data_IF_438178933676
#
_entry.id   IF_438178933676
#
_cell.length_a   1.000
_cell.length_b   1.000
_cell.length_c   1.000
_cell.angle_alpha   90.00
_cell.angle_beta   90.00
_cell.angle_gamma   90.00
#
_symmetry.space_group_name_H-M   'P 1'
#
loop_
_entity.id
_entity.type
_entity.pdbx_description
1 polymer ?
#
# COMPACT_ATOMS: atom_id res chain seq x y z
N UNK A 1 20.19 -7.66 -16.62
CA UNK A 1 20.44 -6.31 -15.68
C UNK A 1 21.72 -7.17 -14.57
N UNK A 2 21.26 -8.32 -14.50
CA UNK A 2 22.11 -9.21 -13.28
C UNK A 2 23.39 -9.88 -13.59
N UNK A 3 23.40 -10.12 -14.42
CA UNK A 3 24.33 -11.38 -15.51
C UNK A 3 25.58 -9.51 -15.00
N UNK A 4 24.99 -8.33 -15.49
CA UNK A 4 25.63 -7.31 -15.79
C UNK A 4 26.49 -6.55 -14.42
N UNK A 5 25.31 -6.66 -13.17
CA UNK A 5 26.34 -6.30 -12.29
C UNK A 5 27.04 -7.25 -11.18
N UNK A 6 27.26 -8.37 -11.45
CA UNK A 6 27.76 -9.32 -10.88
C UNK A 6 29.03 -9.18 -11.61
N UNK A 7 29.07 -9.10 -13.56
CA UNK A 7 30.42 -8.75 -13.84
C UNK A 7 30.88 -7.28 -13.71
N UNK A 8 30.26 -6.25 -13.23
CA UNK A 8 30.63 -4.92 -12.63
C UNK A 8 31.58 -5.37 -11.35
N UNK A 9 31.40 -6.30 -10.69
CA UNK A 9 32.14 -6.66 -9.57
C UNK A 9 32.82 -7.58 -8.82
N UNK A 10 33.41 -7.70 -10.25
CA UNK A 10 34.61 -8.85 -10.48
C UNK A 10 34.67 -9.48 -9.84
N UNK A 11 35.07 -10.85 -9.40
CA UNK A 11 35.43 -12.51 -9.38
C UNK A 11 35.11 -12.72 -8.04
N UNK A 12 35.05 -11.60 -7.24
CA UNK A 12 34.79 -12.10 -5.66
C UNK A 12 33.00 -10.74 -5.55
N UNK A 13 31.85 -10.95 -6.04
CA UNK A 13 30.91 -10.18 -5.76
C UNK A 13 29.75 -11.20 -5.18
N UNK A 14 29.39 -10.57 -4.08
CA UNK A 14 27.93 -11.37 -3.43
C UNK A 14 26.89 -10.90 -3.64
N UNK A 15 25.87 -11.25 -4.50
CA UNK A 15 24.78 -11.01 -4.64
C UNK A 15 23.49 -11.40 -4.16
N UNK A 16 22.94 -10.86 -3.07
CA UNK A 16 21.90 -10.93 -2.17
C UNK A 16 20.72 -10.02 -2.89
N UNK A 17 19.77 -10.73 -3.01
CA UNK A 17 18.04 -10.82 -3.75
C UNK A 17 17.10 -10.86 -2.61
N UNK A 18 16.71 -9.54 -2.31
CA UNK A 18 15.45 -9.96 -1.38
C UNK A 18 13.79 -9.50 -2.02
N UNK A 19 13.23 -10.27 -1.66
CA UNK A 19 11.93 -9.89 -2.08
C UNK A 19 10.92 -10.18 -0.97
N UNK A 20 9.73 -9.32 -0.75
CA UNK A 20 8.89 -9.05 0.57
C UNK A 20 7.86 -10.57 -0.20
N UNK A 21 7.64 -11.05 -1.12
CA UNK A 21 6.72 -12.11 -2.15
C UNK A 21 7.27 -12.90 -1.93
N UNK A 22 6.74 -14.25 -1.41
CA UNK A 22 7.13 -15.47 -1.44
C UNK A 22 7.53 -16.17 -3.12
N UNK A 23 8.48 -16.23 -3.68
CA UNK A 23 8.48 -16.79 -4.62
C UNK A 23 8.71 -18.33 -4.66
N UNK A 24 8.05 -19.15 -5.51
CA UNK A 24 7.99 -20.52 -5.53
C UNK A 24 9.22 -20.91 -5.80
N UNK A 25 10.05 -22.25 -5.21
CA UNK A 25 11.25 -22.73 -5.36
C UNK A 25 11.69 -23.04 -6.80
N UNK A 26 11.01 -23.67 -7.44
CA UNK A 26 10.97 -24.07 -8.84
C UNK A 26 11.07 -22.72 -9.63
N UNK A 27 10.27 -21.89 -9.62
CA UNK A 27 10.78 -20.41 -10.17
C UNK A 27 12.14 -20.07 -10.09
N UNK A 28 12.83 -19.89 -8.94
CA UNK A 28 13.54 -19.56 -8.00
C UNK A 28 14.91 -20.30 -8.88
N UNK A 29 14.86 -21.60 -8.30
CA UNK A 29 15.90 -22.63 -9.44
C UNK A 29 15.48 -22.26 -11.29
N UNK A 30 14.30 -22.20 -11.68
CA UNK A 30 14.34 -21.56 -13.39
C UNK A 30 15.19 -20.11 -13.71
N UNK A 31 15.14 -19.45 -12.69
CA UNK A 31 15.35 -17.89 -13.15
C UNK A 31 16.80 -17.63 -12.57
N UNK A 32 17.12 -18.54 -11.59
CA UNK A 32 18.33 -18.03 -10.48
C UNK A 32 19.49 -19.14 -10.68
N UNK A 33 19.25 -20.21 -10.78
CA UNK A 33 20.30 -21.27 -10.74
C UNK A 33 20.90 -21.82 -8.98
N UNK A 34 22.23 -21.49 -9.15
CA UNK A 34 22.37 -22.00 -7.80
C UNK A 34 22.48 -20.71 -6.81
N UNK A 35 21.31 -20.36 -6.49
CA UNK A 35 21.22 -18.90 -5.23
C UNK A 35 20.57 -19.76 -4.08
N UNK A 36 21.51 -19.99 -2.73
CA UNK A 36 20.94 -20.40 -1.67
C UNK A 36 19.56 -19.27 -1.37
N UNK A 37 18.46 -19.83 -0.98
CA UNK A 37 17.03 -19.15 -0.46
C UNK A 37 17.08 -19.91 1.23
N UNK A 38 17.31 -18.19 1.76
CA UNK A 38 16.59 -18.29 3.21
C UNK A 38 15.21 -17.52 3.22
N UNK A 39 14.45 -17.71 4.27
CA UNK A 39 13.25 -17.61 4.35
C UNK A 39 13.47 -16.77 6.05
N UNK A 40 12.48 -15.35 5.92
CA UNK A 40 12.24 -15.28 7.41
C UNK A 40 10.88 -15.80 7.61
N UNK A 41 10.53 -16.73 8.27
CA UNK A 41 8.72 -16.59 8.24
C UNK A 41 8.12 -16.04 9.74
N UNK A 42 9.45 -15.74 10.59
CA UNK A 42 8.88 -15.36 11.81
C UNK A 42 8.26 -13.80 11.28
N UNK A 43 7.26 -13.50 12.33
CA UNK A 43 6.54 -12.52 12.80
C UNK A 43 7.31 -11.63 14.00
N UNK A 44 7.43 -9.99 13.85
CA UNK A 44 7.72 -9.70 15.22
C UNK A 44 6.50 -9.91 16.24
N UNK A 45 7.07 -10.04 17.41
CA UNK A 45 6.00 -10.91 18.79
C UNK A 45 4.92 -9.98 18.96
N UNK A 46 5.10 -8.40 18.49
CA UNK A 46 3.99 -7.19 18.98
C UNK A 46 2.94 -7.12 17.92
N UNK A 47 3.47 -7.21 16.86
CA UNK A 47 2.35 -7.84 15.66
C UNK A 47 1.39 -7.93 15.70
N UNK A 48 0.25 -7.40 15.62
CA UNK A 48 -1.34 -8.15 15.45
C UNK A 48 -1.66 -8.93 14.10
N UNK A 49 -2.81 -9.48 14.09
CA UNK A 49 -3.35 -9.87 12.61
C UNK A 49 -3.83 -9.38 12.03
N UNK A 50 -3.83 -8.86 11.07
CA UNK A 50 -4.44 -7.59 10.18
C UNK A 50 -5.51 -8.17 9.90
N UNK A 51 -6.56 -7.60 10.23
CA UNK A 51 -8.06 -7.85 10.15
C UNK A 51 -8.48 -7.51 8.56
N UNK A 52 -8.67 -8.36 7.05
CA UNK A 52 -9.45 -7.65 6.08
C UNK A 52 -10.74 -8.10 5.70
N UNK A 53 -11.36 -7.33 5.34
CA UNK A 53 -13.04 -6.71 4.83
C UNK A 53 -13.03 -6.25 4.03
N UNK A 54 -13.46 -6.96 2.60
CA UNK A 54 -14.37 -6.45 1.54
C UNK A 54 -15.89 -6.18 1.43
N UNK A 55 -15.75 -4.70 0.83
CA UNK A 55 -17.29 -3.99 1.10
C UNK A 55 -17.17 -3.63 -0.39
N UNK A 56 -18.43 -3.90 -0.69
CA UNK A 56 -18.78 -3.18 -2.36
C UNK A 56 -19.01 -1.20 -2.22
N UNK A 57 -18.52 -0.80 -3.66
CA UNK A 57 -18.33 0.65 -3.57
C UNK A 57 -19.51 1.70 -3.00
N UNK A 58 -20.53 0.84 -3.60
CA UNK A 58 -21.79 1.63 -2.94
C UNK A 58 -22.31 1.81 -1.65
N UNK A 59 -21.48 0.84 -0.86
CA UNK A 59 -21.57 0.78 0.28
C UNK A 59 -20.34 1.66 1.71
N UNK A 60 -20.21 2.43 0.84
CA UNK A 60 -18.81 3.51 0.89
C UNK A 60 -19.36 4.16 2.46
N UNK A 61 -20.48 4.77 2.43
CA UNK A 61 -20.88 5.47 3.12
C UNK A 61 -21.43 4.91 4.67
N UNK A 62 -20.85 3.40 4.86
CA UNK A 62 -21.13 2.83 6.07
C UNK A 62 -19.40 2.99 7.14
N UNK A 63 -18.41 3.25 6.31
CA UNK A 63 -16.81 3.38 6.54
C UNK A 63 -16.81 4.37 7.08
N UNK A 64 -17.48 5.46 6.22
CA UNK A 64 -17.05 6.83 6.87
C UNK A 64 -17.39 7.62 8.74
N UNK A 65 -18.41 6.53 9.45
CA UNK A 65 -18.07 6.76 10.81
C UNK A 65 -16.84 5.78 11.24
N UNK A 66 -16.48 5.07 10.76
CA UNK A 66 -15.17 3.89 11.49
C UNK A 66 -14.31 4.94 10.62
N UNK A 67 -14.01 5.11 9.62
CA UNK A 67 -13.04 6.40 9.77
C UNK A 67 -12.72 7.53 10.65
N UNK A 68 -13.55 8.11 11.22
CA UNK A 68 -14.00 9.19 12.14
C UNK A 68 -13.26 8.51 13.90
N UNK A 69 -13.71 7.39 13.75
CA UNK A 69 -13.20 6.81 15.27
C UNK A 69 -11.96 6.90 15.24
N UNK A 70 -11.16 5.85 13.80
CA UNK A 70 -9.30 5.99 13.78
C UNK A 70 -9.36 7.35 13.91
N UNK A 71 -9.88 8.04 13.42
CA UNK A 71 -9.36 9.70 13.77
C UNK A 71 -9.06 10.46 15.26
N UNK A 72 -10.26 9.87 15.49
CA UNK A 72 -10.35 10.28 16.65
C UNK A 72 -9.50 9.69 17.69
N UNK A 73 -9.09 8.23 17.41
CA UNK A 73 -8.10 7.67 18.23
C UNK A 73 -7.01 7.99 18.14
N UNK A 74 -6.30 9.07 17.06
CA UNK A 74 -5.14 9.30 16.79
C UNK A 74 -4.61 8.12 16.04
N UNK A 75 -5.05 7.21 15.69
CA UNK A 75 -5.02 6.50 14.48
C UNK A 75 -4.70 7.15 12.50
N UNK A 76 -3.86 6.95 11.65
CA UNK A 76 -3.65 7.01 10.85
C UNK A 76 -4.27 6.40 9.44
N UNK A 77 -4.56 6.70 8.29
CA UNK A 77 -5.77 6.19 7.33
C UNK A 77 -4.66 6.44 5.99
N UNK A 78 -4.71 5.10 5.38
CA UNK A 78 -4.09 5.48 4.24
C UNK A 78 -5.31 5.17 3.25
N UNK A 79 -5.61 5.51 2.04
CA UNK A 79 -6.38 5.60 0.69
C UNK A 79 -5.51 5.87 -0.31
N UNK A 80 -5.72 4.40 -0.64
CA UNK A 80 -4.93 4.03 -2.34
C UNK A 80 -6.14 3.82 -3.43
N UNK A 81 -5.79 4.90 -4.16
CA UNK A 81 -6.35 4.94 -5.68
C UNK A 81 -5.91 3.85 -6.70
N UNK A 82 -6.56 2.62 -7.10
CA UNK A 82 -6.11 2.26 -8.43
C UNK A 82 -5.32 3.23 -9.46
N UNK A 83 -4.02 2.83 -10.08
CA UNK A 83 -3.71 3.45 -11.60
C UNK A 83 -4.69 2.55 -12.32
N UNK A 84 -4.84 3.82 -13.26
CA UNK A 84 -6.07 3.87 -14.43
C UNK A 84 -4.72 3.62 -15.79
N UNK A 85 -4.07 2.47 -16.54
CA UNK A 85 -3.00 2.56 -17.29
C UNK A 85 -3.06 3.13 -18.32
N UNK A 86 -4.11 3.76 -18.76
CA UNK A 86 -3.86 4.72 -19.83
C UNK A 86 -3.52 5.87 -20.01
N UNK A 87 -3.22 6.88 -18.47
CA UNK A 87 -2.64 8.22 -18.53
C UNK A 87 -1.96 8.53 -17.59
N UNK A 88 -0.79 9.04 -16.52
CA UNK A 88 -0.55 9.16 -15.56
C UNK A 88 -1.31 10.79 -15.02
N UNK A 89 -2.25 11.26 -16.27
CA UNK A 89 -2.81 12.49 -16.03
C UNK A 89 -4.68 12.05 -15.55
N UNK A 90 -4.76 10.84 -15.54
CA UNK A 90 -5.90 10.16 -15.73
C UNK A 90 -5.92 9.67 -13.75
N UNK A 91 -4.74 9.09 -13.59
CA UNK A 91 -4.54 8.94 -12.35
C UNK A 91 -4.33 9.83 -11.55
N UNK A 92 -4.13 11.09 -11.88
CA UNK A 92 -4.06 11.98 -11.25
C UNK A 92 -5.71 12.79 -11.16
N UNK A 93 -6.20 13.12 -12.01
CA UNK A 93 -7.53 13.56 -12.27
C UNK A 93 -8.33 12.57 -10.83
N UNK A 94 -8.28 11.33 -10.80
CA UNK A 94 -9.20 10.58 -10.51
C UNK A 94 -8.86 10.26 -8.69
N UNK A 95 -7.51 10.65 -8.36
CA UNK A 95 -7.04 10.59 -7.06
C UNK A 95 -7.43 12.16 -6.49
N UNK A 96 -7.40 13.41 -7.38
CA UNK A 96 -7.89 14.46 -6.98
C UNK A 96 -9.11 14.79 -7.04
N UNK A 97 -9.97 14.21 -7.34
CA UNK A 97 -11.42 13.99 -6.76
C UNK A 97 -11.63 13.12 -5.59
N UNK A 98 -11.21 12.39 -5.76
CA UNK A 98 -11.39 11.25 -4.20
C UNK A 98 -10.68 12.52 -2.98
N UNK A 99 -9.39 12.80 -3.36
CA UNK A 99 -9.04 13.81 -2.00
C UNK A 99 -9.88 14.96 -1.80
N UNK A 100 -10.25 15.88 -2.97
CA UNK A 100 -11.36 16.68 -2.58
C UNK A 100 -12.68 15.80 -1.70
N UNK A 101 -13.24 14.94 -2.35
CA UNK A 101 -14.26 14.63 -1.67
C UNK A 101 -14.07 13.57 -0.42
N UNK A 102 -13.21 13.66 0.12
CA UNK A 102 -12.46 13.05 1.09
C UNK A 102 -11.82 14.50 2.34
N UNK A 103 -11.70 15.29 2.03
CA UNK A 103 -10.73 16.62 2.63
C UNK A 103 -12.25 17.34 2.90
N UNK A 104 -13.51 17.39 1.78
CA UNK A 104 -14.71 18.01 1.96
C UNK A 104 -15.36 17.41 3.40
N UNK A 105 -15.01 15.98 4.15
CA UNK A 105 -15.84 15.39 5.23
C UNK A 105 -14.95 15.44 6.24
N UNK A 106 -13.09 15.29 6.30
CA UNK A 106 -12.24 15.48 6.94
C UNK A 106 -11.37 17.12 6.45
N UNK A 107 -12.01 18.21 6.85
CA UNK A 107 -10.96 19.35 6.47
C UNK A 107 -9.65 19.60 6.61
N UNK A 108 -8.43 19.98 6.15
CA UNK A 108 -7.56 20.07 6.67
C UNK A 108 -6.79 18.78 7.35
N UNK A 109 -7.38 17.56 7.27
CA UNK A 109 -7.09 16.28 7.36
C UNK A 109 -5.72 15.27 6.70
N UNK A 110 -6.61 15.89 5.20
CA UNK A 110 -6.30 14.77 4.06
C UNK A 110 -4.83 15.75 3.39
N UNK A 111 -3.95 14.68 3.09
CA UNK A 111 -2.92 14.87 1.99
C UNK A 111 -3.06 13.83 0.71
N UNK A 112 -2.72 14.43 -0.26
CA UNK A 112 -2.14 14.08 -1.88
C UNK A 112 -0.92 13.18 -1.99
N UNK A 113 -1.02 12.30 -2.49
CA UNK A 113 0.53 11.75 -3.18
C UNK A 113 -0.01 11.21 -4.41
N UNK A 114 0.69 11.50 -5.58
CA UNK A 114 0.40 10.93 -6.76
C UNK A 114 1.88 10.73 -7.57
N UNK A 115 2.06 10.12 -8.42
CA UNK A 115 2.70 9.81 -9.31
C UNK A 115 4.35 11.43 -10.05
N UNK A 116 2.99 12.34 -10.21
CA UNK A 116 3.76 13.76 -10.97
C UNK A 116 4.14 14.41 -9.98
N UNK A 117 3.65 14.38 -8.57
CA UNK A 117 4.32 14.86 -7.88
C UNK A 117 5.78 15.26 -7.88
N UNK A 118 6.73 16.35 -7.71
CA UNK A 118 8.00 16.28 -7.47
C UNK A 118 8.28 15.64 -6.02
N UNK A 119 9.61 15.20 -5.65
CA UNK A 119 9.99 14.74 -4.52
C UNK A 119 10.02 15.61 -3.29
N UNK A 120 10.12 16.51 -3.64
CA UNK A 120 10.68 18.11 -2.24
C UNK A 120 9.01 18.03 -1.92
N UNK A 121 7.98 18.11 -2.70
CA UNK A 121 6.25 18.06 -2.25
C UNK A 121 5.69 16.62 -1.71
N UNK A 122 6.18 15.48 -2.11
CA UNK A 122 5.90 14.50 -1.59
C UNK A 122 6.38 14.11 -0.47
N UNK A 123 7.78 14.79 0.08
CA UNK A 123 8.48 14.74 1.46
C UNK A 123 7.78 15.56 2.29
N UNK A 124 7.22 16.77 1.66
CA UNK A 124 6.59 17.94 2.61
C UNK A 124 5.04 16.81 3.33
N UNK A 125 4.60 16.51 2.38
CA UNK A 125 3.11 15.36 2.35
C UNK A 125 3.37 14.67 3.29
N UNK A 126 4.72 13.97 3.35
CA UNK A 126 5.08 12.55 3.83
C UNK A 126 5.29 12.67 5.80
N UNK A 127 5.81 14.09 5.30
CA UNK A 127 6.57 14.62 7.15
C UNK A 127 5.34 15.38 8.05
N UNK A 128 4.29 16.13 7.25
CA UNK A 128 3.26 15.94 7.49
C UNK A 128 2.49 14.78 8.04
N UNK A 129 2.25 13.91 7.82
CA UNK A 129 1.55 12.54 8.02
C UNK A 129 2.16 12.03 8.91
N UNK A 130 3.41 11.90 8.76
CA UNK A 130 4.33 11.16 10.29
C UNK A 130 4.43 12.22 11.23
N UNK A 131 4.06 13.72 11.24
CA UNK A 131 3.58 14.39 12.57
C UNK A 131 2.56 14.34 13.01
N UNK A 132 1.81 13.51 11.91
CA UNK A 132 0.40 13.51 12.37
C UNK A 132 -0.19 14.87 11.87
N UNK A 133 0.30 15.42 11.60
CA UNK A 133 -0.81 17.06 11.20
C UNK A 133 -1.47 16.86 10.29
N UNK A 134 -1.57 15.58 9.44
CA UNK A 134 -2.88 15.67 8.36
C UNK A 134 -3.45 13.35 8.89
N UNK A 135 -4.33 13.04 9.05
CA UNK A 135 -4.46 11.93 9.68
C UNK A 135 -4.99 10.97 8.62
N UNK A 136 -5.02 11.25 7.13
CA UNK A 136 -5.58 10.95 6.03
C UNK A 136 -4.80 10.80 4.99
N UNK A 137 -3.77 9.83 4.38
CA UNK A 137 -3.15 9.59 3.02
C UNK A 137 -3.80 9.74 2.00
N UNK A 138 -4.27 9.88 1.11
CA UNK A 138 -4.67 9.77 -0.24
C UNK A 138 -3.29 9.46 -1.03
N UNK A 139 -3.42 8.20 -2.21
CA UNK A 139 -2.20 8.13 -2.48
C UNK A 139 -3.02 7.16 -4.22
N UNK A 140 -2.38 7.26 -5.01
CA UNK A 140 -2.45 6.58 -6.45
C UNK A 140 -1.14 5.27 -7.03
N UNK A 141 -0.12 5.65 -6.06
CA UNK A 141 0.88 4.35 -5.71
C UNK A 141 1.28 3.66 -4.55
N UNK A 142 2.06 2.75 -4.73
CA UNK A 142 2.46 2.33 -3.50
C UNK A 142 3.36 3.22 -2.79
N UNK A 143 2.96 3.49 -1.74
CA UNK A 143 3.43 4.05 -0.73
C UNK A 143 4.68 3.52 -0.69
N UNK A 144 5.88 4.67 -1.01
CA UNK A 144 7.15 4.43 -1.12
C UNK A 144 7.50 3.41 -0.26
N UNK A 145 8.29 2.62 -0.49
CA UNK A 145 9.05 1.27 -0.39
C UNK A 145 10.07 1.69 0.47
N UNK A 146 10.09 1.55 2.14
CA UNK A 146 11.11 1.94 3.39
C UNK A 146 10.74 3.35 3.98
N UNK A 147 9.44 4.18 4.24
CA UNK A 147 9.05 4.77 5.04
C UNK A 147 7.87 3.92 5.62
N UNK A 148 8.07 3.60 7.35
CA UNK A 148 7.41 2.86 8.11
C UNK A 148 6.35 4.41 8.83
N UNK A 149 4.89 3.71 9.05
CA UNK A 149 3.87 5.00 9.58
C UNK A 149 3.71 4.14 10.95
N UNK A 150 4.14 3.76 11.94
CA UNK A 150 3.32 3.06 12.92
C UNK A 150 1.93 3.03 13.37
N UNK A 151 1.57 4.91 12.98
CA UNK A 151 0.32 4.82 13.05
C UNK A 151 -0.47 5.16 12.19
N UNK A 152 -0.50 4.11 11.43
CA UNK A 152 -1.23 3.84 9.80
C UNK A 152 -1.68 2.26 10.30
N UNK A 153 -3.09 2.11 11.07
CA UNK A 153 -3.75 0.99 11.09
C UNK A 153 -5.09 1.17 10.11
N UNK A 154 -4.96 1.65 8.96
CA UNK A 154 -6.62 0.87 7.92
C UNK A 154 -5.99 1.84 7.43
N UNK A 155 -6.42 1.16 6.45
CA UNK A 155 -5.69 0.85 4.84
C UNK A 155 -7.16 0.73 4.24
N UNK A 156 -7.62 1.11 3.46
CA UNK A 156 -8.96 1.60 2.84
C UNK A 156 -8.64 0.90 0.59
N UNK A 157 -8.65 0.39 0.18
CA UNK A 157 -7.98 0.03 -1.03
C UNK A 157 -9.55 0.06 -2.49
N UNK A 158 -9.30 1.49 -2.95
CA UNK A 158 -10.29 1.23 -4.38
C UNK A 158 -10.20 0.51 -5.05
N UNK A 159 -11.42 0.20 -5.67
CA UNK A 159 -11.62 -1.03 -6.98
C UNK A 159 -10.26 -1.91 -6.53
N UNK A 160 -10.80 -2.37 -5.29
CA UNK A 160 -9.40 -3.73 -5.22
C UNK A 160 -9.13 -5.38 -6.28
N UNK A 161 -10.58 -5.32 -6.94
CA UNK A 161 -10.30 -5.91 -7.71
C UNK A 161 -9.39 -5.83 -9.14
N UNK A 162 -8.79 -4.38 -9.42
CA UNK A 162 -7.82 -3.95 -10.28
C UNK A 162 -5.96 -4.35 -9.71
N UNK A 163 -6.21 -4.61 -8.45
CA UNK A 163 -4.70 -5.12 -8.20
C UNK A 163 -4.52 -6.71 -7.95
N UNK A 164 -3.52 -6.98 -8.46
CA UNK A 164 -2.68 -8.21 -8.55
C UNK A 164 -2.63 -8.57 -6.86
N UNK A 165 -2.82 -9.95 -6.86
CA UNK A 165 -2.80 -10.46 -5.42
C UNK A 165 -1.67 -10.13 -5.00
N UNK A 166 -0.66 -10.04 -5.34
CA UNK A 166 0.66 -9.79 -4.83
C UNK A 166 0.73 -8.07 -4.33
N UNK A 167 0.38 -7.26 -4.97
CA UNK A 167 0.26 -6.12 -4.59
C UNK A 167 -0.98 -5.80 -3.68
N UNK A 168 -1.94 -6.50 -3.37
CA UNK A 168 -2.83 -6.30 -2.54
C UNK A 168 -2.06 -6.39 -0.88
N UNK A 169 -1.15 -7.87 -1.07
CA UNK A 169 -0.61 -8.57 0.29
C UNK A 169 0.26 -7.21 0.12
N UNK A 170 0.83 -6.47 -0.47
CA UNK A 170 2.32 -5.43 0.02
C UNK A 170 1.51 -4.17 0.58
N UNK A 171 0.31 -3.97 0.12
CA UNK A 171 -0.60 -2.70 0.20
C UNK A 171 -1.18 -2.96 1.60
N UNK A 172 -1.71 -3.79 2.22
CA UNK A 172 -2.08 -4.66 3.33
C UNK A 172 -1.37 -4.99 4.69
N UNK A 173 0.18 -5.68 4.15
CA UNK A 173 1.45 -5.21 4.75
C UNK A 173 1.77 -3.80 5.44
N UNK A 174 0.95 -2.78 4.47
CA UNK A 174 1.62 -1.06 5.24
C UNK A 174 0.79 -1.01 6.74
N UNK A 175 -0.09 -1.55 6.96
CA UNK A 175 -0.58 -0.63 8.14
C UNK A 175 -0.33 -2.16 9.42
N UNK A 176 -0.86 -1.53 10.27
CA UNK A 176 -0.76 -2.42 11.45
C UNK A 176 0.97 -3.15 11.98
N UNK A 177 1.45 -1.75 12.00
CA UNK A 177 3.10 -2.03 12.26
C UNK A 177 3.42 -1.60 13.81
N UNK A 178 2.64 -0.89 14.31
CA UNK A 178 2.54 -0.31 16.09
C UNK A 178 1.96 -1.36 16.57
N UNK A 179 1.29 -1.20 17.96
CA UNK A 179 0.75 -2.44 19.03
C UNK A 179 -0.72 -2.22 18.38
N UNK A 180 -1.31 -1.01 17.42
CA UNK A 180 -2.40 -0.96 17.46
C UNK A 180 -2.99 -2.30 16.52
N UNK A 181 -4.29 -3.09 16.22
CA UNK A 181 -4.65 -3.64 15.23
C UNK A 181 -4.78 -2.47 13.64
N UNK A 182 -4.60 -3.58 13.01
CA UNK A 182 -4.26 -3.05 11.35
C UNK A 182 -5.31 -3.66 10.65
N UNK A 183 -6.38 -2.95 10.09
CA UNK A 183 -7.62 -2.97 9.31
C UNK A 183 -7.08 -2.69 7.65
N UNK A 184 -7.77 -3.37 6.74
CA UNK A 184 -7.72 -3.31 5.52
C UNK A 184 -8.94 -3.36 4.72
N UNK A 185 -9.52 -2.62 4.21
CA UNK A 185 -10.79 -2.68 3.75
C UNK A 185 -10.49 -2.63 2.02
N UNK A 186 -10.99 -3.57 1.67
CA UNK A 186 -11.14 -4.09 -0.07
C UNK A 186 -12.45 -3.42 -0.35
N UNK A 187 -12.40 -2.37 -1.48
CA UNK A 187 -13.33 -1.78 -2.02
C UNK A 187 -13.68 -2.30 -3.60
N UNK A 188 -15.09 -3.09 -3.82
CA UNK A 188 -14.82 -3.49 -4.99
C UNK A 188 -16.00 -2.82 -5.90
N UNK A 189 -16.21 -2.79 -7.59
CA UNK A 189 -17.32 -3.08 -7.70
C UNK A 189 -18.14 -3.82 -7.87
N UNK A 190 -19.60 -4.16 -7.48
CA UNK A 190 -20.35 -4.89 -7.97
C UNK A 190 -20.53 -4.99 -9.45
N UNK A 191 -20.96 -6.66 -9.84
CA UNK A 191 -20.77 -7.33 -11.13
C UNK A 191 -19.92 -8.20 -11.24
N UNK A 192 -18.69 -7.79 -10.68
CA UNK A 192 -17.21 -8.75 -10.92
C UNK A 192 -17.47 -10.53 -10.95
N UNK A 193 -17.03 -10.87 -11.70
CA UNK A 193 -16.68 -12.28 -12.10
C UNK A 193 -16.59 -13.14 -11.21
N UNK A 194 -17.41 -14.37 -11.08
CA UNK A 194 -16.71 -15.29 -9.94
C UNK A 194 -15.53 -15.53 -9.78
N UNK A 195 -14.80 -15.81 -10.55
CA UNK A 195 -12.96 -15.48 -10.59
C UNK A 195 -12.77 -14.15 -9.63
N UNK A 196 -13.25 -12.70 -10.00
CA UNK A 196 -12.82 -11.66 -8.95
C UNK A 196 -13.38 -12.03 -7.60
N UNK A 197 -13.97 -12.94 -7.24
CA UNK A 197 -14.47 -12.41 -6.14
C UNK A 197 -13.78 -13.93 -4.94
N UNK A 198 -13.29 -14.50 -5.57
CA UNK A 198 -12.14 -15.75 -4.83
C UNK A 198 -11.09 -14.71 -4.50
#
# INVERSE_FOLDING_TARGET
QRISLAKKGGKNCDVLLMSATPIPRTMMMSLYGDMDVSKITEKPAQRKKIITLSKPENKINEIWPFIKKQIDSSNQVFWVCPLIEESPFLDYSSAKKKFEQINKRFPNEVGLIHGALEKEEKEIVLKKFLNKEISILVSTTVIEVGIDFPNANLIVIENANKFGLAQLHQLRGRVGRGSEQGICILLFKEGLSKNSIK
#
